data_IF_889056509623
#
_entry.id   IF_889056509623
#
_cell.length_a   1.000
_cell.length_b   1.000
_cell.length_c   1.000
_cell.angle_alpha   90.00
_cell.angle_beta   90.00
_cell.angle_gamma   90.00
#
_symmetry.space_group_name_H-M   'P 1'
#
loop_
_entity.id
_entity.type
_entity.pdbx_description
1 polymer ?
#
# COMPACT_ATOMS: atom_id res chain seq x y z
N UNK A 1 12.78 30.02 28.59
CA UNK A 1 12.44 29.63 26.99
C UNK A 1 12.45 28.71 26.61
N UNK A 2 10.64 28.36 26.93
CA UNK A 2 10.16 26.75 26.53
C UNK A 2 10.20 26.40 25.10
N UNK A 3 10.94 25.76 24.25
CA UNK A 3 10.81 25.94 23.20
C UNK A 3 9.46 24.93 23.08
N UNK A 4 8.97 24.76 21.73
CA UNK A 4 7.87 24.10 21.62
C UNK A 4 8.70 22.49 21.60
N UNK A 5 7.54 22.25 21.75
CA UNK A 5 8.17 20.37 21.44
C UNK A 5 7.84 20.59 19.74
N UNK A 6 9.16 19.61 18.87
CA UNK A 6 8.88 19.73 18.03
C UNK A 6 7.58 18.89 17.03
N UNK A 7 6.42 19.66 16.69
CA UNK A 7 5.48 18.28 15.98
C UNK A 7 6.12 18.13 15.13
N UNK A 8 6.39 16.62 15.30
CA UNK A 8 6.88 15.61 14.10
C UNK A 8 5.17 15.93 13.49
N UNK A 9 5.77 15.81 12.17
CA UNK A 9 4.39 16.25 11.05
C UNK A 9 4.98 14.03 10.74
N UNK A 10 3.94 13.73 11.63
CA UNK A 10 4.57 11.97 11.50
C UNK A 10 3.55 11.91 10.34
N UNK A 11 3.65 10.83 9.15
CA UNK A 11 3.10 10.42 8.76
C UNK A 11 1.78 9.92 9.42
N UNK A 12 0.33 10.50 8.92
CA UNK A 12 -0.49 9.77 9.69
C UNK A 12 -1.24 8.36 8.72
N UNK A 13 -1.75 7.94 9.61
CA UNK A 13 -2.24 6.03 8.90
C UNK A 13 -2.75 6.97 7.10
N UNK A 14 -3.24 7.68 7.10
CA UNK A 14 -4.05 8.21 5.55
C UNK A 14 -2.42 8.24 4.88
N UNK A 15 -1.71 9.62 5.06
CA UNK A 15 -0.43 9.42 4.44
C UNK A 15 0.71 8.36 4.26
N UNK A 16 0.35 7.37 4.93
CA UNK A 16 1.43 6.15 5.04
C UNK A 16 0.63 5.37 3.60
N UNK A 17 -0.42 5.07 3.99
CA UNK A 17 -1.06 4.59 3.06
C UNK A 17 -1.33 5.06 1.80
N UNK A 18 -1.18 6.18 1.54
CA UNK A 18 -1.32 6.79 0.05
C UNK A 18 0.09 7.04 -0.62
N UNK A 19 1.11 7.16 -0.02
CA UNK A 19 2.59 7.05 -0.41
C UNK A 19 2.85 5.71 -0.63
N UNK A 20 2.59 4.90 0.16
CA UNK A 20 2.66 3.07 -0.09
C UNK A 20 2.28 2.94 -1.19
N UNK A 21 0.78 3.29 -1.68
CA UNK A 21 0.00 2.98 -2.71
C UNK A 21 0.26 3.71 -4.04
N UNK A 22 0.85 4.53 -3.94
CA UNK A 22 1.51 5.04 -5.14
C UNK A 22 2.71 5.01 -5.26
N UNK A 23 3.45 3.99 -4.82
CA UNK A 23 4.68 3.59 -4.91
C UNK A 23 4.60 2.21 -5.57
N UNK A 24 3.03 1.39 -5.15
CA UNK A 24 2.47 0.20 -5.47
C UNK A 24 2.67 0.57 -7.13
N UNK A 25 1.70 1.69 -7.46
CA UNK A 25 1.45 1.97 -8.76
C UNK A 25 2.54 2.09 -9.81
N UNK A 26 3.30 2.96 -9.11
CA UNK A 26 4.33 3.51 -9.77
C UNK A 26 5.59 2.25 -10.48
N UNK A 27 5.68 1.90 -9.59
CA UNK A 27 6.92 0.89 -9.58
C UNK A 27 6.07 -0.53 -10.10
N UNK A 28 4.71 -1.01 -10.03
CA UNK A 28 4.35 -2.18 -10.77
C UNK A 28 4.58 -3.06 -10.46
N UNK A 29 5.26 -4.00 -11.70
CA UNK A 29 5.94 -5.48 -11.59
C UNK A 29 7.43 -5.36 -11.17
N UNK A 30 7.66 -4.35 -11.46
CA UNK A 30 9.26 -3.47 -10.48
C UNK A 30 9.19 -3.22 -8.63
N UNK A 31 8.47 -3.70 -8.40
CA UNK A 31 8.32 -3.00 -7.12
C UNK A 31 8.79 -4.51 -6.03
N UNK A 32 9.41 -4.49 -5.06
CA UNK A 32 10.34 -5.35 -4.48
C UNK A 32 9.98 -4.98 -3.12
N UNK A 33 9.28 -4.10 -2.81
CA UNK A 33 8.82 -3.80 -1.29
C UNK A 33 7.45 -4.49 -0.82
N UNK A 34 7.89 -6.09 -0.59
CA UNK A 34 6.42 -6.56 0.29
C UNK A 34 6.05 -5.96 1.10
N UNK A 35 6.93 -5.29 2.39
CA UNK A 35 6.66 -4.89 3.49
C UNK A 35 5.47 -3.72 3.11
N UNK A 36 5.20 -3.09 1.84
CA UNK A 36 4.41 -2.16 1.56
C UNK A 36 3.03 -2.59 1.45
N UNK A 37 2.79 -3.53 0.77
CA UNK A 37 1.76 -4.23 0.74
C UNK A 37 0.85 -4.62 2.04
N UNK A 38 2.02 -5.30 2.77
CA UNK A 38 1.70 -5.75 4.42
C UNK A 38 0.87 -4.69 5.19
N UNK A 39 2.42 -3.78 5.14
CA UNK A 39 1.78 -2.31 5.73
C UNK A 39 0.61 -2.12 5.52
N UNK A 40 0.02 -1.78 4.58
CA UNK A 40 -1.27 -1.46 3.88
C UNK A 40 -2.67 -2.24 4.42
N UNK A 41 -2.10 -3.57 3.88
CA UNK A 41 -2.88 -4.72 4.14
C UNK A 41 -3.33 -4.65 5.87
N UNK A 42 -2.89 -4.43 6.97
CA UNK A 42 -2.83 -4.31 8.43
C UNK A 42 -3.88 -3.28 8.76
N UNK A 43 -3.01 -2.21 7.95
CA UNK A 43 -3.57 -1.15 8.60
C UNK A 43 -5.27 -0.26 8.16
N UNK A 44 -5.58 -1.27 6.59
CA UNK A 44 -6.78 -1.55 6.29
C UNK A 44 -7.99 -2.34 7.04
N UNK A 45 -7.09 -3.25 7.62
CA UNK A 45 -7.75 -4.54 8.71
C UNK A 45 -7.90 -3.54 9.92
N UNK A 46 -7.25 -2.87 10.23
CA UNK A 46 -6.97 -2.75 11.92
C UNK A 46 -7.94 -1.18 11.81
N UNK A 47 -8.39 -0.36 10.99
CA UNK A 47 -8.58 1.04 10.83
C UNK A 47 -9.59 1.44 10.46
N UNK A 48 -10.39 1.65 10.53
CA UNK A 48 -11.80 2.26 9.91
C UNK A 48 -11.38 3.75 9.38
N UNK A 49 -11.41 3.97 8.14
CA UNK A 49 -10.70 5.22 7.16
C UNK A 49 -11.99 6.01 6.92
N UNK A 50 -12.20 7.07 7.12
CA UNK A 50 -12.81 8.27 6.51
C UNK A 50 -12.40 7.96 5.07
N UNK A 51 -13.55 7.40 3.94
CA UNK A 51 -12.96 7.00 2.36
C UNK A 51 -12.95 8.58 1.42
N UNK A 52 -13.52 9.50 2.33
CA UNK A 52 -13.52 10.76 1.40
C UNK A 52 -12.12 11.55 1.78
N UNK A 53 -11.53 11.68 2.86
CA UNK A 53 -10.60 12.35 3.37
C UNK A 53 -9.32 10.98 2.80
N UNK A 54 -9.16 9.88 3.14
CA UNK A 54 -8.59 8.96 2.15
C UNK A 54 -7.92 9.31 0.74
N UNK A 55 -9.03 9.47 0.07
CA UNK A 55 -9.34 9.52 -1.24
C UNK A 55 -8.57 10.56 -1.83
N UNK A 56 -8.87 11.93 -0.82
CA UNK A 56 -8.66 13.48 -1.45
C UNK A 56 -6.96 13.17 -1.22
N UNK A 57 -6.54 12.61 -0.12
CA UNK A 57 -4.95 12.44 0.41
C UNK A 57 -4.07 11.70 -0.80
N UNK A 58 -4.92 10.89 -1.25
CA UNK A 58 -4.63 9.58 -2.10
C UNK A 58 -4.14 10.40 -3.74
N UNK A 59 -5.00 10.98 -3.95
CA UNK A 59 -5.31 12.29 -5.58
C UNK A 59 -4.45 12.81 -5.08
N UNK A 60 -4.10 13.40 -4.01
CA UNK A 60 -3.05 14.85 -3.89
C UNK A 60 -1.77 14.14 -4.23
N UNK A 61 -1.26 13.03 -3.49
CA UNK A 61 -0.32 12.44 -3.79
C UNK A 61 0.70 11.91 -4.89
N UNK A 62 -0.51 11.36 -5.45
CA UNK A 62 -0.28 10.50 -6.90
C UNK A 62 -0.24 11.90 -8.29
N UNK A 63 -1.26 13.12 -8.12
CA UNK A 63 -0.97 14.00 -8.83
C UNK A 63 0.01 14.83 -8.57
N UNK A 64 0.66 15.18 -7.51
CA UNK A 64 2.07 15.29 -6.66
C UNK A 64 3.41 14.67 -7.27
N UNK A 65 3.31 13.68 -7.47
CA UNK A 65 4.59 12.73 -7.74
C UNK A 65 4.01 12.43 -9.33
N UNK A 66 3.51 12.77 -9.87
CA UNK A 66 2.83 12.70 -11.32
C UNK A 66 2.90 11.30 -11.93
N UNK A 67 2.23 10.64 -10.98
CA UNK A 67 1.82 9.24 -11.29
C UNK A 67 0.71 8.75 -12.05
N UNK A 68 1.14 8.21 -12.88
CA UNK A 68 -0.59 8.11 -14.26
C UNK A 68 -0.85 6.58 -13.42
N UNK A 69 -2.68 6.81 -13.32
CA UNK A 69 -3.15 5.42 -12.75
C UNK A 69 -3.77 5.45 -13.97
N UNK A 70 -3.69 3.77 -14.47
CA UNK A 70 -4.16 2.82 -15.01
C UNK A 70 -5.22 2.28 -14.69
N UNK A 71 -6.48 1.59 -15.33
CA UNK A 71 -7.74 1.11 -14.59
C UNK A 71 -7.70 -0.11 -13.55
N UNK A 72 -6.24 -0.35 -13.74
CA UNK A 72 -5.82 -1.45 -12.60
C UNK A 72 -4.10 -1.48 -12.50
N UNK A 73 -3.78 -1.27 -11.31
CA UNK A 73 -2.61 -1.33 -11.08
C UNK A 73 -2.15 -2.59 -11.32
N UNK A 74 -0.33 -2.64 -12.47
CA UNK A 74 0.14 -4.12 -12.58
C UNK A 74 -0.15 -4.70 -11.74
N UNK A 75 0.20 -4.25 -9.93
CA UNK A 75 0.48 -4.97 -8.77
C UNK A 75 -0.67 -5.84 -8.50
N UNK A 76 -1.61 -5.69 -8.62
CA UNK A 76 -3.30 -6.33 -9.00
C UNK A 76 -3.52 -7.30 -9.12
N UNK A 77 -2.60 -7.64 -10.50
CA UNK A 77 -3.01 -8.56 -12.15
C UNK A 77 -2.82 -9.88 -11.21
N UNK A 78 -3.20 -10.77 -11.36
CA UNK A 78 -3.35 -12.46 -11.07
C UNK A 78 -1.69 -13.08 -11.96
N UNK A 79 -1.00 -11.86 -13.13
CA UNK A 79 0.30 -12.47 -13.60
C UNK A 79 1.13 -12.21 -12.01
N UNK A 80 0.98 -10.81 -11.43
CA UNK A 80 2.12 -10.00 -10.35
C UNK A 80 1.95 -11.36 -9.37
N UNK A 81 0.57 -12.20 -8.15
CA UNK A 81 0.89 -12.48 -7.34
C UNK A 81 1.24 -13.87 -7.50
N UNK A 82 0.83 -14.63 -8.62
CA UNK A 82 0.82 -15.88 -9.11
C UNK A 82 3.03 -15.95 -9.92
N UNK A 83 3.25 -15.02 -9.50
CA UNK A 83 4.84 -14.92 -10.18
C UNK A 83 5.71 -15.45 -9.75
N UNK A 84 6.17 -16.22 -9.79
CA UNK A 84 7.15 -17.13 -8.75
C UNK A 84 8.36 -16.26 -8.02
N UNK A 85 8.98 -15.07 -8.96
CA UNK A 85 9.19 -14.17 -7.48
C UNK A 85 9.04 -13.13 -7.06
N UNK A 86 7.75 -13.16 -7.55
CA UNK A 86 6.54 -12.27 -6.12
C UNK A 86 6.76 -12.96 -4.95
N UNK A 87 6.34 -14.54 -5.26
CA UNK A 87 6.06 -15.25 -3.82
C UNK A 87 7.21 -15.34 -3.75
N UNK A 88 8.20 -15.86 -3.43
CA UNK A 88 9.72 -15.76 -3.17
C UNK A 88 10.06 -14.60 -2.38
N UNK A 89 9.57 -13.31 -2.90
CA UNK A 89 10.11 -12.22 -2.31
C UNK A 89 9.04 -12.11 -0.92
N UNK A 90 7.83 -12.72 -1.30
CA UNK A 90 6.79 -12.68 -0.31
C UNK A 90 6.81 -13.44 0.98
N UNK A 91 7.22 -14.67 0.57
CA UNK A 91 7.40 -15.68 1.92
C UNK A 91 8.70 -14.97 2.40
N UNK A 92 9.90 -14.59 1.93
CA UNK A 92 11.12 -14.26 2.45
C UNK A 92 10.92 -13.31 3.52
N UNK A 93 9.86 -12.09 3.11
CA UNK A 93 9.36 -11.10 4.20
C UNK A 93 8.68 -11.17 4.79
N UNK A 94 7.51 -12.54 4.82
CA UNK A 94 6.89 -13.11 5.95
C UNK A 94 7.87 -13.38 6.79
N UNK A 95 8.82 -13.99 6.59
CA UNK A 95 10.04 -15.27 7.45
C UNK A 95 10.79 -14.22 8.65
N UNK A 96 10.89 -12.85 7.87
CA UNK A 96 11.65 -12.16 8.46
C UNK A 96 10.91 -11.00 9.14
N UNK A 97 9.63 -11.44 9.50
CA UNK A 97 8.65 -10.63 10.67
C UNK A 97 7.76 -11.69 11.52
N UNK A 98 8.51 -12.83 11.32
CA UNK A 98 7.80 -13.77 12.36
C UNK A 98 6.45 -13.94 12.10
N UNK A 99 5.14 -13.63 11.25
CA UNK A 99 4.01 -13.71 11.18
C UNK A 99 3.70 -14.60 10.29
N UNK A 100 1.70 -14.45 11.12
CA UNK A 100 1.12 -15.73 10.61
C UNK A 100 1.53 -15.61 9.10
N UNK A 101 1.23 -17.13 8.15
CA UNK A 101 1.05 -17.06 7.13
C UNK A 101 0.01 -16.90 6.64
N UNK A 102 0.39 -15.63 5.31
CA UNK A 102 -1.04 -15.32 4.66
C UNK A 102 -0.78 -15.46 3.02
N UNK A 103 -1.73 -15.99 2.25
CA UNK A 103 -0.71 -16.19 1.07
C UNK A 103 -0.94 -14.20 0.06
N UNK A 104 0.20 -14.22 -0.55
CA UNK A 104 0.58 -12.97 -1.13
C UNK A 104 -0.89 -12.73 -2.43
N UNK A 105 -1.41 -13.74 -2.74
CA UNK A 105 -2.96 -13.40 -3.42
C UNK A 105 -3.84 -12.62 -2.67
N UNK A 106 -4.43 -13.39 -1.31
CA UNK A 106 -5.28 -12.92 -0.62
C UNK A 106 -4.94 -11.36 0.01
N UNK A 107 -3.28 -11.09 0.22
CA UNK A 107 -3.44 -9.77 0.64
C UNK A 107 -3.90 -8.49 -0.63
N UNK A 108 -3.14 -8.82 -1.85
CA UNK A 108 -3.24 -8.23 -3.03
C UNK A 108 -5.02 -7.87 -3.70
N UNK A 109 -6.04 -9.00 -3.53
CA UNK A 109 -7.15 -9.14 -3.49
C UNK A 109 -8.03 -8.12 -2.53
N UNK A 110 -7.40 -7.94 -1.45
CA UNK A 110 -8.09 -7.37 -0.03
C UNK A 110 -7.98 -5.43 -0.64
N UNK A 111 -6.63 -5.66 -1.03
CA UNK A 111 -6.04 -4.11 -1.02
C UNK A 111 -6.68 -3.95 -2.24
N UNK A 112 -6.76 -4.95 -4.16
CA UNK A 112 -7.47 -4.48 -4.74
C UNK A 112 -9.39 -3.94 -4.50
N UNK A 113 -9.95 -4.38 -3.88
CA UNK A 113 -11.35 -4.38 -3.45
C UNK A 113 -11.33 -2.75 -2.75
N UNK A 114 -10.37 -2.83 -1.77
CA UNK A 114 -10.56 -1.62 -0.95
C UNK A 114 -10.28 -0.76 -1.87
N UNK A 115 -9.25 -0.69 -2.30
CA UNK A 115 -8.97 0.82 -3.73
C UNK A 115 -9.54 0.66 -4.80
N UNK A 116 -10.26 0.02 -5.06
CA UNK A 116 -11.58 -0.15 -6.14
C UNK A 116 -12.76 0.66 -6.10
N UNK A 117 -13.39 0.61 -4.78
CA UNK A 117 -14.21 1.55 -4.20
C UNK A 117 -13.76 2.85 -4.29
N UNK A 118 -12.38 3.03 -3.51
CA UNK A 118 -12.09 4.46 -3.22
C UNK A 118 -11.37 5.26 -4.72
N UNK A 119 -10.53 4.57 -5.57
CA UNK A 119 -9.94 5.81 -6.89
C UNK A 119 -10.55 4.97 -8.51
N UNK A 120 -11.36 4.02 -8.32
CA UNK A 120 -11.44 3.04 -9.31
C UNK A 120 -13.15 3.56 -9.67
#
# INVERSE_FOLDING_TARGET
MDLPAPTLKGYTPHTSIAEKFESIIRLGFANTRMKDFYDIWLLIQQFDFERDELKLIIQQIIKNRGTIVKSSPIAFEEAFYNHSLKQDQWKAFLRDISHKVIPLEQVILDLRNFFSDLIF
#
